data_IF_039872302443
#
_entry.id   IF_039872302443
#
_cell.length_a   1.000
_cell.length_b   1.000
_cell.length_c   1.000
_cell.angle_alpha   90.00
_cell.angle_beta   90.00
_cell.angle_gamma   90.00
#
_symmetry.space_group_name_H-M   'P 1'
#
loop_
_entity.id
_entity.type
_entity.pdbx_description
1 polymer ?
#
# COMPACT_ATOMS: atom_id res chain seq x y z
N UNK A 1 -1.88 -32.17 -15.07
CA UNK A 1 -1.37 -31.50 -14.34
C UNK A 1 -1.01 -30.10 -15.15
N UNK A 2 -1.70 -29.24 -14.76
CA UNK A 2 -1.31 -28.27 -15.85
C UNK A 2 -0.88 -26.81 -14.40
N UNK A 3 0.28 -26.30 -15.11
CA UNK A 3 0.62 -25.57 -14.19
C UNK A 3 0.00 -24.23 -14.93
N UNK A 4 -0.62 -24.10 -13.74
CA UNK A 4 -1.46 -22.97 -13.70
C UNK A 4 -0.54 -21.56 -12.83
N UNK A 5 0.55 -20.94 -12.59
CA UNK A 5 0.74 -20.17 -11.78
C UNK A 5 1.53 -19.53 -12.77
N UNK A 6 0.22 -17.89 -13.07
CA UNK A 6 1.57 -16.76 -13.17
C UNK A 6 0.16 -15.57 -13.63
N UNK A 7 -0.65 -15.74 -12.72
CA UNK A 7 -1.71 -14.40 -12.54
C UNK A 7 -0.38 -13.10 -11.56
N UNK A 8 0.72 -13.43 -11.11
CA UNK A 8 1.88 -12.44 -10.45
C UNK A 8 2.50 -11.57 -11.28
N UNK A 9 1.55 -10.99 -12.30
CA UNK A 9 2.07 -9.96 -13.26
C UNK A 9 1.25 -9.05 -14.24
N UNK A 10 0.37 -8.78 -13.07
CA UNK A 10 -0.55 -7.23 -13.38
C UNK A 10 0.51 -6.49 -12.08
N UNK A 11 1.59 -5.70 -12.96
CA UNK A 11 3.00 -4.77 -12.19
C UNK A 11 1.70 -3.81 -10.69
N UNK A 12 2.43 -4.79 -9.74
CA UNK A 12 2.46 -4.66 -8.22
C UNK A 12 3.48 -4.02 -8.15
N UNK A 13 3.39 -2.79 -7.72
CA UNK A 13 4.59 -2.07 -6.91
C UNK A 13 5.08 -2.86 -5.64
N UNK A 14 6.23 -3.91 -5.64
CA UNK A 14 6.41 -4.51 -4.93
C UNK A 14 6.10 -4.11 -3.08
N UNK A 15 5.45 -4.21 -2.92
CA UNK A 15 4.82 -2.89 -1.64
C UNK A 15 5.70 -3.80 -0.27
N UNK A 16 5.60 -5.32 -0.51
CA UNK A 16 6.43 -5.97 0.53
C UNK A 16 8.19 -5.72 0.28
N UNK A 17 8.80 -5.59 -0.66
CA UNK A 17 10.02 -4.93 -1.21
C UNK A 17 10.48 -4.00 -0.28
N UNK A 18 9.54 -2.71 -0.64
CA UNK A 18 9.32 -1.55 0.11
C UNK A 18 9.62 -1.20 1.59
N UNK A 19 8.89 -2.39 2.06
CA UNK A 19 8.62 -2.63 3.74
C UNK A 19 9.43 -3.26 4.15
N UNK A 20 10.25 -4.18 3.57
CA UNK A 20 11.36 -5.12 3.76
C UNK A 20 12.80 -4.12 4.10
N UNK A 21 12.82 -3.07 3.02
CA UNK A 21 13.97 -2.27 2.77
C UNK A 21 13.88 -1.13 3.57
N UNK A 22 13.08 -0.93 3.94
CA UNK A 22 12.53 0.54 5.29
C UNK A 22 13.68 0.20 5.73
N UNK A 23 14.46 1.55 5.79
CA UNK A 23 15.09 1.93 7.38
C UNK A 23 14.34 2.64 8.33
N UNK A 24 14.53 2.05 9.39
CA UNK A 24 13.73 2.65 10.44
C UNK A 24 14.26 3.97 11.16
N UNK A 25 16.07 4.10 10.95
CA UNK A 25 16.21 5.37 11.01
C UNK A 25 16.96 6.20 10.31
N UNK A 26 15.76 5.74 9.02
CA UNK A 26 15.78 6.71 7.85
C UNK A 26 15.35 8.09 8.44
N UNK A 27 15.70 8.97 7.77
CA UNK A 27 15.95 10.92 8.31
C UNK A 27 15.07 11.52 6.79
N UNK A 28 15.00 10.53 5.70
CA UNK A 28 14.29 11.14 4.67
C UNK A 28 12.66 10.69 4.86
N UNK A 29 12.18 12.13 4.90
CA UNK A 29 10.66 11.92 4.62
C UNK A 29 10.07 11.42 3.48
N UNK A 30 10.42 11.29 2.76
CA UNK A 30 9.91 10.54 1.21
C UNK A 30 9.87 9.24 1.33
N UNK A 31 10.83 8.77 2.42
CA UNK A 31 11.21 7.05 2.57
C UNK A 31 10.26 6.29 3.65
N UNK A 32 9.51 7.67 4.30
CA UNK A 32 8.55 7.36 5.73
C UNK A 32 7.20 7.32 4.75
N UNK A 33 6.73 8.61 3.67
CA UNK A 33 5.31 8.40 2.85
C UNK A 33 6.00 7.26 2.08
N UNK A 34 6.45 6.91 1.62
CA UNK A 34 6.58 5.98 0.58
C UNK A 34 6.35 4.39 1.63
N UNK A 35 6.92 4.22 2.59
CA UNK A 35 6.95 3.27 3.73
C UNK A 35 5.75 2.85 4.02
N UNK A 36 4.92 4.28 4.64
CA UNK A 36 3.66 4.44 5.07
C UNK A 36 2.17 4.11 3.97
N UNK A 37 2.85 4.34 2.68
CA UNK A 37 1.63 4.02 1.24
C UNK A 37 2.05 2.01 1.40
N UNK A 38 3.06 1.71 0.96
CA UNK A 38 2.92 0.25 1.02
C UNK A 38 2.57 -0.06 2.15
N UNK A 39 2.41 -0.33 3.57
CA UNK A 39 1.51 -0.74 4.58
C UNK A 39 0.46 -0.66 4.20
N UNK A 40 -0.28 0.41 3.45
CA UNK A 40 -1.66 0.66 3.31
C UNK A 40 -2.30 -0.38 2.11
N UNK A 41 -0.96 -0.40 1.23
CA UNK A 41 -1.60 -1.70 0.36
C UNK A 41 -1.43 -2.39 0.54
N UNK A 42 -0.94 -3.36 1.38
CA UNK A 42 -0.44 -4.55 1.88
C UNK A 42 -1.57 -5.11 3.55
N UNK A 43 -2.27 -4.09 3.90
CA UNK A 43 -3.39 -4.56 4.79
C UNK A 43 -3.79 -5.80 4.89
N UNK A 44 -3.73 -6.40 6.21
CA UNK A 44 -3.66 -8.17 5.91
C UNK A 44 -5.59 -8.17 6.41
N UNK A 45 -6.42 -9.14 6.12
CA UNK A 45 -7.63 -9.47 6.49
C UNK A 45 -7.73 -9.77 7.95
N UNK A 46 -8.58 -9.08 8.50
CA UNK A 46 -8.73 -9.88 10.06
C UNK A 46 -7.52 -9.17 10.92
N UNK A 47 -7.35 -10.28 11.84
CA UNK A 47 -6.89 -9.39 13.12
C UNK A 47 -5.63 -8.55 13.11
N UNK A 48 -4.72 -8.45 11.98
CA UNK A 48 -3.49 -7.99 11.94
C UNK A 48 -4.07 -6.10 11.28
N UNK A 49 -5.14 -6.37 10.92
CA UNK A 49 -5.19 -4.87 10.19
C UNK A 49 -5.23 -3.36 10.96
N UNK A 50 -5.48 -3.44 12.31
CA UNK A 50 -5.13 -2.37 13.45
C UNK A 50 -3.83 -2.36 13.43
N UNK A 51 -2.85 -2.86 13.35
CA UNK A 51 -1.68 -2.98 14.16
C UNK A 51 -0.45 -2.66 12.69
N UNK A 52 -0.92 -2.58 11.34
CA UNK A 52 -0.49 -2.56 10.34
C UNK A 52 -0.87 -1.05 9.93
N UNK A 53 -2.49 -0.27 10.37
CA UNK A 53 -2.83 0.80 10.43
C UNK A 53 -1.90 1.50 11.35
N UNK A 54 -1.68 1.28 12.41
CA UNK A 54 -0.79 1.90 13.58
C UNK A 54 0.41 2.13 13.14
N UNK A 55 0.99 1.02 12.45
CA UNK A 55 2.35 1.22 12.02
C UNK A 55 2.22 2.04 10.40
N UNK A 56 1.59 1.88 9.65
CA UNK A 56 1.48 3.21 8.55
C UNK A 56 0.78 4.76 9.13
N UNK A 57 -0.03 4.86 10.20
CA UNK A 57 0.32 6.19 11.18
C UNK A 57 1.27 6.46 11.65
N UNK A 58 1.66 5.99 12.13
CA UNK A 58 3.73 6.00 12.65
C UNK A 58 4.27 6.48 11.92
N UNK A 59 4.14 5.69 10.25
CA UNK A 59 5.39 6.23 9.15
C UNK A 59 5.13 7.88 8.80
N UNK A 60 3.73 7.91 8.88
CA UNK A 60 3.39 9.64 8.62
C UNK A 60 3.94 10.17 9.56
N UNK A 61 3.71 10.29 11.11
CA UNK A 61 4.58 11.08 11.84
C UNK A 61 5.93 11.47 11.51
N UNK A 62 6.43 10.13 11.64
CA UNK A 62 8.07 10.38 11.27
C UNK A 62 8.41 10.90 9.96
N UNK A 63 7.20 10.76 9.04
CA UNK A 63 7.86 11.94 7.75
C UNK A 63 7.63 13.04 8.01
N UNK A 64 6.73 13.73 9.35
CA UNK A 64 6.22 14.95 9.33
C UNK A 64 7.91 15.27 10.32
N UNK A 65 7.73 14.65 11.28
CA UNK A 65 8.99 14.51 12.30
C UNK A 65 10.45 15.32 11.32
N UNK A 66 10.37 14.29 10.41
CA UNK A 66 11.64 14.85 9.00
C UNK A 66 11.26 15.96 8.08
N UNK A 67 10.22 16.26 8.17
CA UNK A 67 10.06 17.53 7.18
C UNK A 67 8.86 17.63 5.82
N UNK A 68 8.15 16.30 5.93
CA UNK A 68 6.72 16.43 5.43
C UNK A 68 5.92 16.51 5.77
N UNK A 69 5.20 17.37 4.64
CA UNK A 69 3.91 18.19 5.20
C UNK A 69 2.53 17.49 5.34
N UNK A 70 1.11 18.15 6.17
CA UNK A 70 0.24 17.54 6.10
C UNK A 70 -0.36 17.29 4.63
N UNK A 71 -0.06 18.04 3.49
CA UNK A 71 -0.95 17.59 2.33
C UNK A 71 0.26 16.52 1.94
N UNK A 72 1.40 16.60 2.25
CA UNK A 72 2.00 15.45 1.49
C UNK A 72 1.26 14.05 2.32
N UNK A 73 1.93 14.16 3.43
CA UNK A 73 1.23 12.48 3.85
C UNK A 73 -0.87 12.41 3.38
N UNK A 74 -1.17 13.58 3.15
CA UNK A 74 -3.17 13.41 2.61
C UNK A 74 -2.59 13.35 0.83
N UNK A 75 -1.56 13.23 0.23
CA UNK A 75 -1.58 13.16 -0.91
C UNK A 75 -1.30 11.38 -1.06
N UNK A 76 -0.30 10.81 -0.20
CA UNK A 76 0.04 9.35 -0.05
C UNK A 76 -1.31 8.63 0.22
N UNK A 77 -2.38 9.30 1.25
CA UNK A 77 -3.40 8.42 1.62
C UNK A 77 -4.41 8.55 1.20
N UNK A 78 -4.43 9.76 -0.14
CA UNK A 78 -5.51 9.69 -1.23
C UNK A 78 -4.83 8.40 -2.40
N UNK A 79 -3.78 8.81 -2.57
CA UNK A 79 -3.03 7.44 -3.65
C UNK A 79 -3.77 6.44 -3.33
N UNK A 80 -3.30 5.75 -2.00
CA UNK A 80 -3.56 4.71 -1.27
C UNK A 80 -5.13 4.15 -1.51
N UNK A 81 -6.29 5.00 -1.16
CA UNK A 81 -7.55 5.06 -1.62
C UNK A 81 -7.60 4.43 -2.62
N UNK A 82 -7.43 5.42 -3.73
CA UNK A 82 -7.43 5.90 -5.48
C UNK A 82 -6.63 3.76 -5.99
N UNK A 83 -5.99 3.78 -5.68
CA UNK A 83 -5.48 2.08 -5.66
C UNK A 83 -6.26 1.04 -5.22
N UNK A 84 -6.92 1.22 -4.58
CA UNK A 84 -7.51 0.23 -3.72
C UNK A 84 -9.39 -0.12 -4.61
N UNK A 85 -9.59 1.59 -4.43
CA UNK A 85 -10.88 1.44 -4.95
C UNK A 85 -10.51 1.12 -7.03
N UNK A 86 -9.84 1.17 -7.49
CA UNK A 86 -9.19 1.14 -9.10
C UNK A 86 -9.25 -0.42 -9.24
N UNK A 87 -8.94 -1.04 -8.02
CA UNK A 87 -8.56 -2.66 -8.01
C UNK A 87 -9.59 -3.01 -7.68
N UNK A 88 -10.78 -2.94 -7.05
CA UNK A 88 -12.12 -3.37 -6.45
C UNK A 88 -13.27 -2.95 -7.66
N UNK A 89 -12.69 -1.75 -8.13
CA UNK A 89 -13.45 -1.92 -9.65
C UNK A 89 -13.44 -2.39 -10.94
N UNK A 90 -11.84 -2.53 -10.99
CA UNK A 90 -11.35 -3.58 -11.87
C UNK A 90 -11.82 -5.04 -11.67
N UNK A 91 -12.24 -5.96 -10.44
CA UNK A 91 -12.58 -7.35 -9.81
C UNK A 91 -13.97 -7.06 -10.46
N UNK A 92 -14.66 -5.80 -9.73
CA UNK A 92 -16.10 -6.16 -10.24
C UNK A 92 -16.46 -6.16 -11.86
N UNK A 93 -15.35 -5.65 -12.78
CA UNK A 93 -15.45 -5.52 -13.94
C UNK A 93 -15.11 -6.50 -14.68
N UNK A 94 -14.38 -7.36 -13.63
CA UNK A 94 -14.18 -8.56 -14.28
C UNK A 94 -15.11 -9.56 -14.43
N UNK A 95 -15.53 -9.89 -12.91
CA UNK A 95 -16.84 -10.96 -12.84
C UNK A 95 -18.15 -10.69 -13.46
N UNK A 96 -18.21 -9.74 -14.31
CA UNK A 96 -19.41 -9.17 -15.09
C UNK A 96 -19.43 -10.20 -16.50
N UNK A 97 -18.05 -10.42 -16.43
CA UNK A 97 -17.66 -10.68 -18.32
C UNK A 97 -17.82 -12.26 -18.67
N UNK A 98 -17.48 -13.10 -16.94
CA UNK A 98 -17.89 -14.03 -17.09
C UNK A 98 -19.06 -15.24 -16.82
N UNK A 99 -20.12 -14.70 -16.51
CA UNK A 99 -21.02 -15.11 -16.13
C UNK A 99 -22.45 -15.16 -17.91
N UNK A 100 -21.40 -15.51 -19.05
CA UNK A 100 -22.62 -15.41 -20.37
C UNK A 100 -22.03 -16.68 -20.73
#
# INVERSE_FOLDING_TARGET
MSDSVSESSLEQTPWEDIIHAHALESHDPAAWLQYGLALLQTLPDGDGVLRQQQQAALAFVKAQEHGATEEDVKQVQLKALRNTLTELVGLLAVDSTESR
#
